data_IF_677347986422
#
_entry.id   IF_677347986422
#
_cell.length_a   1.000
_cell.length_b   1.000
_cell.length_c   1.000
_cell.angle_alpha   90.00
_cell.angle_beta   90.00
_cell.angle_gamma   90.00
#
_symmetry.space_group_name_H-M   'P 1'
#
loop_
_entity.id
_entity.type
_entity.pdbx_description
1 polymer ?
#
# COMPACT_ATOMS: atom_id res chain seq x y z
N UNK A 1 -16.75 -2.70 -15.69
CA UNK A 1 -16.64 -3.96 -15.13
C UNK A 1 -17.98 -5.26 -14.92
N UNK A 2 -17.64 -6.18 -14.91
CA UNK A 2 -19.06 -7.38 -14.78
C UNK A 2 -18.66 -7.65 -13.44
N UNK A 3 -19.62 -8.44 -12.19
CA UNK A 3 -19.27 -8.36 -10.96
C UNK A 3 -18.72 -9.12 -10.81
N UNK A 4 -18.06 -10.81 -11.51
CA UNK A 4 -17.42 -11.50 -11.27
C UNK A 4 -15.58 -10.75 -10.90
N UNK A 5 -15.83 -9.82 -12.19
CA UNK A 5 -14.31 -9.16 -12.26
C UNK A 5 -14.17 -7.97 -11.05
N UNK A 6 -15.05 -7.82 -10.46
CA UNK A 6 -14.98 -6.57 -9.21
C UNK A 6 -14.63 -7.46 -8.09
N UNK A 7 -15.18 -8.82 -8.00
CA UNK A 7 -14.97 -8.97 -6.75
C UNK A 7 -13.36 -9.87 -6.89
N UNK A 8 -13.12 -10.24 -8.02
CA UNK A 8 -11.70 -10.49 -7.98
C UNK A 8 -10.90 -9.24 -8.02
N UNK A 9 -10.74 -8.02 -8.65
CA UNK A 9 -10.49 -6.78 -8.49
C UNK A 9 -10.44 -6.68 -6.77
N UNK A 10 -11.50 -6.64 -6.06
CA UNK A 10 -11.56 -5.90 -4.83
C UNK A 10 -10.13 -7.08 -3.91
N UNK A 11 -10.96 -8.00 -4.20
CA UNK A 11 -9.91 -9.48 -3.29
C UNK A 11 -8.27 -9.30 -3.17
N UNK A 12 -7.71 -8.92 -5.13
CA UNK A 12 -6.56 -8.57 -5.28
C UNK A 12 -5.99 -7.26 -4.31
N UNK A 13 -6.87 -6.35 -4.59
CA UNK A 13 -6.72 -5.35 -4.04
C UNK A 13 -6.67 -5.22 -2.02
N UNK A 14 -7.46 -5.97 -1.71
CA UNK A 14 -7.24 -6.42 -0.16
C UNK A 14 -5.85 -7.10 -0.08
N UNK A 15 -5.61 -8.16 -0.14
CA UNK A 15 -4.37 -8.63 -0.90
C UNK A 15 -3.87 -8.22 -0.71
N UNK A 16 -3.64 -7.02 -1.79
CA UNK A 16 -2.15 -6.28 -1.61
C UNK A 16 -1.79 -5.69 -0.54
N UNK A 17 -3.18 -4.78 0.22
CA UNK A 17 -2.99 -3.99 1.37
C UNK A 17 -2.33 -4.66 2.33
N UNK A 18 -3.13 -5.94 2.37
CA UNK A 18 -2.77 -6.94 3.47
C UNK A 18 -0.81 -7.31 3.91
N UNK A 19 -0.69 -7.60 2.37
CA UNK A 19 1.04 -7.61 2.43
C UNK A 19 1.80 -6.61 2.26
N UNK A 20 1.32 -5.12 2.09
CA UNK A 20 2.22 -3.96 2.43
C UNK A 20 2.19 -3.82 3.84
N UNK A 21 0.56 -4.16 4.71
CA UNK A 21 0.74 -3.70 5.90
C UNK A 21 1.48 -5.34 6.81
N UNK A 22 1.46 -5.76 6.28
CA UNK A 22 2.58 -7.32 6.89
C UNK A 22 3.59 -6.80 7.04
N UNK A 23 4.45 -6.28 5.97
CA UNK A 23 5.85 -6.13 5.28
C UNK A 23 6.18 -4.41 6.24
N UNK A 24 5.48 -4.19 6.39
CA UNK A 24 5.83 -2.29 7.62
C UNK A 24 6.07 -2.69 8.26
N UNK A 25 4.76 -4.03 8.95
CA UNK A 25 4.94 -4.40 10.47
C UNK A 25 5.75 -5.63 10.77
N UNK A 26 6.65 -6.30 10.07
CA UNK A 26 7.75 -6.94 10.00
C UNK A 26 8.82 -5.49 10.03
N UNK A 27 9.09 -4.85 9.59
CA UNK A 27 9.95 -3.89 9.51
C UNK A 27 10.23 -3.23 10.89
N UNK A 28 9.14 -2.92 11.43
CA UNK A 28 8.89 -2.60 12.90
C UNK A 28 8.98 -3.59 13.98
N UNK A 29 8.90 -4.88 13.56
CA UNK A 29 9.63 -5.75 14.64
C UNK A 29 10.73 -6.06 15.05
N UNK A 30 11.48 -6.20 13.58
CA UNK A 30 12.72 -6.04 13.69
C UNK A 30 13.69 -5.07 12.42
N UNK A 31 14.56 -4.42 13.16
CA UNK A 31 15.57 -3.46 12.62
C UNK A 31 15.99 -4.18 11.13
N UNK A 32 16.20 -5.03 11.56
CA UNK A 32 17.76 -6.11 10.98
C UNK A 32 16.41 -6.46 9.22
N UNK A 33 15.27 -6.63 9.41
CA UNK A 33 14.33 -6.90 8.43
C UNK A 33 14.27 -5.67 7.31
N UNK A 34 14.22 -4.68 7.59
CA UNK A 34 13.18 -3.46 7.21
C UNK A 34 13.82 -3.20 6.07
N UNK A 35 14.85 -2.72 5.56
CA UNK A 35 15.16 -2.63 4.42
C UNK A 35 14.40 -3.65 3.51
N UNK A 36 14.86 -5.01 3.65
CA UNK A 36 14.06 -5.61 2.52
C UNK A 36 13.05 -6.15 2.95
N UNK A 37 12.32 -5.87 4.01
CA UNK A 37 10.74 -6.15 3.89
C UNK A 37 9.66 -5.43 3.24
N UNK A 38 10.40 -3.80 3.29
CA UNK A 38 9.99 -2.61 2.69
C UNK A 38 10.71 -2.42 1.16
N UNK A 39 11.78 -3.22 0.83
CA UNK A 39 11.80 -3.62 -0.71
C UNK A 39 10.71 -4.60 -1.18
N UNK A 40 10.17 -5.59 -0.44
CA UNK A 40 9.18 -6.44 -1.36
C UNK A 40 8.01 -5.85 -1.58
N UNK A 41 7.46 -4.52 -0.30
CA UNK A 41 6.31 -3.91 -0.12
C UNK A 41 6.42 -2.91 -1.61
N UNK A 42 7.64 -2.41 -1.52
CA UNK A 42 7.68 -1.25 -2.70
C UNK A 42 7.67 -2.54 -4.26
N UNK A 43 8.29 -2.98 -3.78
CA UNK A 43 8.31 -4.44 -5.43
C UNK A 43 7.12 -4.58 -6.27
N UNK A 44 5.95 -4.15 -5.37
CA UNK A 44 4.19 -4.60 -5.70
C UNK A 44 3.42 -3.76 -5.75
N UNK A 45 4.03 -2.60 -5.68
CA UNK A 45 3.13 -1.12 -6.30
C UNK A 45 3.24 -1.17 -7.46
N UNK A 46 4.16 -1.47 -8.56
CA UNK A 46 3.51 -1.73 -9.67
C UNK A 46 2.95 -2.17 -10.12
N UNK A 47 2.51 -3.59 -9.63
CA UNK A 47 1.53 -4.89 -10.16
C UNK A 47 -0.07 -4.17 -9.59
N UNK A 48 0.36 -3.68 -8.39
CA UNK A 48 -1.39 -2.88 -8.10
C UNK A 48 -1.91 -1.78 -8.77
N UNK A 49 -0.38 -0.58 -9.40
CA UNK A 49 -0.84 0.19 -9.90
C UNK A 49 -1.62 -0.26 -11.36
N UNK A 50 -0.92 -1.29 -12.33
CA UNK A 50 -1.32 -1.85 -13.33
C UNK A 50 -3.16 -2.25 -13.22
N UNK A 51 -3.07 -3.22 -12.00
CA UNK A 51 -4.32 -3.42 -11.60
C UNK A 51 -5.55 -2.47 -11.49
N UNK A 52 -5.33 -1.57 -10.29
CA UNK A 52 -5.88 -0.17 -10.27
C UNK A 52 -6.22 0.50 -11.92
N UNK A 53 -5.61 0.39 -12.68
CA UNK A 53 -6.20 0.89 -13.94
C UNK A 53 -8.00 0.41 -14.20
N UNK A 54 -8.00 -0.85 -13.62
CA UNK A 54 -9.51 -1.58 -13.92
C UNK A 54 -10.54 -0.51 -14.03
N UNK A 55 -10.16 -0.23 -12.46
CA UNK A 55 -11.11 0.87 -11.85
C UNK A 55 -10.66 2.00 -11.44
N UNK A 56 -11.15 3.19 -12.40
CA UNK A 56 -10.45 4.51 -12.43
C UNK A 56 -11.36 5.25 -10.99
N UNK A 57 -12.49 4.92 -10.32
CA UNK A 57 -12.60 5.71 -9.46
C UNK A 57 -12.45 5.16 -7.90
N UNK A 58 -11.71 3.68 -8.35
CA UNK A 58 -10.87 3.21 -6.92
C UNK A 58 -9.47 3.34 -7.08
N UNK A 59 -8.88 3.99 -8.45
CA UNK A 59 -7.71 4.09 -8.97
C UNK A 59 -7.31 5.77 -8.40
N UNK A 60 -8.26 6.34 -8.37
CA UNK A 60 -8.30 8.16 -8.16
C UNK A 60 -8.48 8.13 -6.52
N UNK A 61 -9.41 7.08 -5.68
CA UNK A 61 -9.09 7.22 -4.10
C UNK A 61 -8.07 6.86 -4.03
N UNK A 62 -7.35 6.06 -4.37
CA UNK A 62 -5.77 5.14 -4.01
C UNK A 62 -4.79 6.37 -4.24
N UNK A 63 -5.15 7.26 -5.40
CA UNK A 63 -3.79 8.36 -5.62
C UNK A 63 -4.46 9.00 -4.54
N UNK A 64 -5.46 9.40 -4.23
CA UNK A 64 -5.89 11.08 -3.64
C UNK A 64 -5.45 10.25 -1.47
N UNK A 65 -5.66 9.03 -1.47
CA UNK A 65 -5.22 8.83 -0.04
C UNK A 65 -3.35 8.63 0.08
N UNK A 66 -2.56 7.90 -1.06
CA UNK A 66 -1.35 7.33 -1.14
C UNK A 66 -0.49 8.39 -1.47
N UNK A 67 -0.85 9.22 -2.53
CA UNK A 67 0.15 9.99 -2.93
C UNK A 67 0.98 9.55 -4.11
N UNK A 68 2.36 10.06 -3.60
CA UNK A 68 3.38 10.14 -3.32
C UNK A 68 4.01 8.34 -3.39
N UNK A 69 3.23 7.76 -2.28
CA UNK A 69 4.03 6.59 -2.20
C UNK A 69 3.09 5.57 -3.27
N UNK A 70 2.14 6.00 -4.38
CA UNK A 70 1.69 5.07 -4.84
C UNK A 70 1.99 5.56 -6.48
N UNK A 71 2.29 6.69 -6.92
CA UNK A 71 2.28 7.49 -7.92
C UNK A 71 3.69 7.04 -9.02
N UNK A 72 3.80 7.44 -9.88
CA UNK A 72 5.06 6.10 -10.85
C UNK A 72 6.21 7.48 -10.15
N UNK A 73 5.84 8.44 -10.40
CA UNK A 73 7.12 9.60 -10.52
C UNK A 73 7.75 9.58 -9.26
N UNK A 74 7.26 9.18 -8.34
CA UNK A 74 7.53 9.41 -7.00
C UNK A 74 8.03 8.44 -6.09
N UNK A 75 7.35 7.12 -6.50
CA UNK A 75 7.08 5.75 -5.34
C UNK A 75 8.52 5.36 -5.04
N UNK A 76 9.05 5.18 -6.40
CA UNK A 76 10.73 4.64 -6.58
C UNK A 76 11.16 5.57 -5.33
N UNK A 77 11.55 6.31 -5.37
CA UNK A 77 12.11 7.66 -4.68
C UNK A 77 11.62 7.53 -3.40
N UNK A 78 10.10 7.89 -3.29
CA UNK A 78 9.80 7.29 -1.72
C UNK A 78 9.96 6.12 -0.83
N UNK A 79 9.92 4.82 -1.32
CA UNK A 79 10.02 3.89 -0.70
C UNK A 79 11.43 3.71 -0.97
N UNK A 80 12.32 3.71 -1.27
CA UNK A 80 13.73 4.08 -0.77
C UNK A 80 14.22 4.77 0.16
N UNK A 81 13.66 6.10 0.19
CA UNK A 81 13.70 6.76 1.49
C UNK A 81 13.30 5.99 2.60
N UNK A 82 11.85 5.50 2.26
CA UNK A 82 11.21 5.21 3.66
C UNK A 82 11.94 4.27 3.76
N UNK A 83 12.71 3.11 3.35
CA UNK A 83 13.35 2.13 3.74
C UNK A 83 14.62 1.94 4.27
N UNK A 84 15.25 3.56 4.15
CA UNK A 84 16.68 4.01 4.63
C UNK A 84 16.42 5.12 5.78
N UNK A 85 15.06 5.42 6.10
CA UNK A 85 15.20 6.13 7.34
C UNK A 85 15.73 5.28 8.60
N UNK A 86 15.78 6.19 9.01
CA UNK A 86 16.83 5.68 10.65
C UNK A 86 15.26 5.00 11.49
N UNK A 87 15.59 4.09 12.50
CA UNK A 87 14.73 3.49 13.41
C UNK A 87 13.36 4.12 14.18
N UNK A 88 14.29 5.35 14.34
CA UNK A 88 13.21 6.29 15.44
C UNK A 88 12.22 7.04 14.39
N UNK A 89 12.54 7.70 13.27
CA UNK A 89 11.65 8.06 12.24
C UNK A 89 10.87 7.18 11.52
N UNK A 90 11.37 6.15 11.45
CA UNK A 90 10.48 5.17 10.31
C UNK A 90 9.36 4.70 11.90
N UNK A 91 9.24 4.46 13.05
CA UNK A 91 8.62 4.20 14.03
C UNK A 91 7.66 5.41 13.98
N UNK A 92 8.02 6.52 14.17
CA UNK A 92 7.23 7.68 13.98
C UNK A 92 6.26 8.08 12.55
N UNK A 93 6.65 7.41 11.29
CA UNK A 93 6.26 7.57 9.93
C UNK A 93 5.25 6.37 9.66
N UNK A 94 5.93 5.41 10.35
CA UNK A 94 4.62 3.88 9.92
C UNK A 94 3.86 3.97 10.19
N UNK A 95 3.20 4.41 11.68
CA UNK A 95 2.03 4.79 11.64
C UNK A 95 1.07 5.70 10.79
N UNK A 96 1.33 6.33 9.59
CA UNK A 96 0.73 6.70 8.82
C UNK A 96 -0.02 5.97 8.13
N UNK A 97 1.04 4.95 7.53
CA UNK A 97 0.62 3.94 6.74
C UNK A 97 -0.60 2.95 7.08
N UNK A 98 0.19 2.11 8.34
CA UNK A 98 -0.19 0.69 9.23
C UNK A 98 -1.25 1.08 10.69
N UNK A 99 -1.25 1.81 10.91
CA UNK A 99 -2.01 2.71 12.45
C UNK A 99 -3.41 2.04 11.79
N UNK A 100 -4.20 2.15 13.05
CA UNK A 100 -5.94 1.86 13.14
C UNK A 100 -6.45 2.93 11.93
N UNK A 101 -5.36 4.04 12.08
CA UNK A 101 -6.75 5.13 11.06
C UNK A 101 -5.47 5.87 9.83
N UNK A 102 -4.95 4.54 10.20
CA UNK A 102 -3.67 4.67 8.81
C UNK A 102 -4.31 4.97 7.44
N UNK A 103 -3.27 4.96 6.02
CA UNK A 103 -4.05 5.39 4.92
C UNK A 103 -4.20 3.53 4.38
N UNK A 104 -3.78 3.12 4.64
CA UNK A 104 -3.82 1.15 4.30
C UNK A 104 -5.52 1.12 4.99
N UNK A 105 -5.63 1.04 5.99
CA UNK A 105 -6.98 0.70 6.84
C UNK A 105 -8.44 1.73 5.74
N UNK A 106 -8.01 3.15 5.96
CA UNK A 106 -8.87 3.72 4.68
C UNK A 106 -8.93 2.89 3.43
N UNK A 107 -8.03 2.49 2.75
CA UNK A 107 -7.99 2.02 1.26
C UNK A 107 -8.86 1.02 1.04
N UNK A 108 -8.61 0.29 2.74
CA UNK A 108 -9.66 -1.47 2.89
C UNK A 108 -11.10 -1.07 2.91
N UNK A 109 -11.22 0.04 3.61
CA UNK A 109 -12.77 0.68 3.16
C UNK A 109 -13.49 0.58 1.73
N UNK A 110 -12.29 1.29 0.87
CA UNK A 110 -12.66 1.39 -0.16
C UNK A 110 -12.79 0.76 -1.17
N UNK A 111 -11.70 -0.40 -1.25
CA UNK A 111 -12.26 -1.81 -2.05
C UNK A 111 -13.43 -2.66 -1.38
N UNK A 112 -13.53 -2.84 0.13
CA UNK A 112 -14.62 -3.89 0.42
C UNK A 112 -15.73 -3.12 0.14
N UNK A 113 -15.93 -2.33 -0.22
CA UNK A 113 -17.43 -0.79 -0.75
C UNK A 113 -17.47 -1.76 -2.33
N UNK A 114 -16.13 -1.06 -2.56
CA UNK A 114 -16.46 -1.91 -4.22
C UNK A 114 -16.65 -3.28 -4.53
N UNK A 115 -16.28 -4.14 -4.03
CA UNK A 115 -16.77 -5.91 -3.87
C UNK A 115 -17.76 -6.08 -3.54
N UNK A 116 -18.75 -5.21 -2.96
CA UNK A 116 -20.35 -5.40 -2.27
C UNK A 116 -21.45 -5.40 -3.54
#
# INVERSE_FOLDING_TARGET
>A
MTAGRRAEFSAFVLDFLDFIEEKIREALQDESSGPAAIGEAAGRVPVLRDRLRENDVVATQFVLVLGNVIEQRWAAEWWDGFAKMDRAEFEVAAPDLVGPRGRLAVLRKVAAADGS
#
